data_IF_802033799769
#
_entry.id   IF_802033799769
#
_cell.length_a   1.000
_cell.length_b   1.000
_cell.length_c   1.000
_cell.angle_alpha   90.00
_cell.angle_beta   90.00
_cell.angle_gamma   90.00
#
_symmetry.space_group_name_H-M   'P 1'
#
loop_
_entity.id
_entity.type
_entity.pdbx_description
1 polymer ?
#
# COMPACT_ATOMS: atom_id res chain seq x y z
N UNK A 1 8.55 -18.11 1.06
CA UNK A 1 7.54 -17.87 1.79
C UNK A 1 7.54 -16.71 2.42
N UNK A 2 9.00 -16.52 3.34
CA UNK A 2 8.46 -15.70 4.45
C UNK A 2 9.22 -14.09 4.17
N UNK A 3 10.12 -14.32 3.00
CA UNK A 3 10.06 -12.64 2.55
C UNK A 3 9.24 -12.01 1.79
N UNK A 4 7.92 -12.76 1.47
CA UNK A 4 6.88 -11.93 1.10
C UNK A 4 5.71 -12.01 1.91
N UNK A 5 5.90 -12.61 2.99
CA UNK A 5 4.77 -12.59 4.06
C UNK A 5 5.33 -11.89 5.11
N UNK A 6 6.27 -11.42 5.21
CA UNK A 6 6.45 -10.08 6.31
C UNK A 6 5.73 -9.22 6.88
N UNK A 7 5.36 -8.96 7.90
CA UNK A 7 4.82 -7.78 8.30
C UNK A 7 4.77 -6.85 8.01
N UNK A 8 3.69 -5.77 7.76
CA UNK A 8 3.77 -4.61 6.80
C UNK A 8 4.78 -3.80 8.65
N UNK A 9 5.74 -3.21 8.15
CA UNK A 9 6.02 -1.85 9.17
C UNK A 9 5.26 -1.36 9.78
N UNK A 10 4.91 -0.80 10.85
CA UNK A 10 4.26 0.58 11.31
C UNK A 10 2.50 0.33 11.52
N UNK A 11 1.73 -1.07 11.42
CA UNK A 11 0.62 -0.95 11.58
C UNK A 11 0.43 -1.61 12.91
N UNK A 12 -0.98 -1.26 13.50
CA UNK A 12 -1.29 -1.89 14.75
C UNK A 12 -1.15 -3.53 14.61
N UNK A 13 -1.56 -3.67 13.77
CA UNK A 13 -2.13 -5.27 13.66
C UNK A 13 -0.85 -5.52 12.55
N UNK A 14 -0.83 -7.20 12.64
CA UNK A 14 0.08 -8.03 12.28
C UNK A 14 -0.56 -8.21 11.06
N UNK A 15 -0.23 -7.53 9.78
CA UNK A 15 -0.67 -7.81 8.27
C UNK A 15 0.66 -8.01 6.75
N UNK A 16 0.65 -9.46 6.68
CA UNK A 16 1.44 -10.04 5.72
C UNK A 16 1.54 -8.52 4.69
N UNK A 17 2.58 -8.36 4.46
CA UNK A 17 3.29 -7.24 3.25
C UNK A 17 2.40 -7.60 1.89
N UNK A 18 2.10 -8.98 1.99
CA UNK A 18 1.46 -9.78 0.77
C UNK A 18 0.39 -10.35 1.04
N UNK A 19 -0.34 -10.85 -0.17
CA UNK A 19 -1.48 -12.00 0.25
C UNK A 19 -1.06 -13.23 -1.01
N UNK A 20 -0.13 -14.18 -0.54
CA UNK A 20 0.66 -15.09 -0.96
C UNK A 20 -0.95 -15.97 -1.21
N UNK A 21 -0.35 -16.66 -2.76
CA UNK A 21 -1.03 -17.63 -2.96
C UNK A 21 -0.02 -18.75 -3.66
N UNK A 22 0.19 -19.87 -3.19
CA UNK A 22 1.31 -20.92 -3.73
C UNK A 22 0.31 -21.70 -4.52
N UNK A 23 0.65 -22.18 -5.89
CA UNK A 23 0.32 -22.90 -6.95
C UNK A 23 1.55 -23.80 -7.46
N UNK A 24 1.16 -25.32 -6.90
CA UNK A 24 2.17 -25.68 -8.35
C UNK A 24 1.66 -25.76 -9.84
N UNK A 25 2.88 -25.89 -10.73
CA UNK A 25 2.74 -25.43 -12.45
C UNK A 25 1.68 -26.78 -12.98
N UNK A 26 0.62 -27.85 -12.23
CA UNK A 26 -0.60 -28.34 -12.71
C UNK A 26 -1.45 -27.38 -12.71
N UNK A 27 -1.57 -26.50 -11.54
CA UNK A 27 -3.01 -25.52 -11.20
C UNK A 27 -2.14 -24.28 -12.18
N UNK A 28 -0.89 -23.83 -12.61
CA UNK A 28 -0.65 -22.62 -13.59
C UNK A 28 -1.46 -22.81 -15.05
N UNK A 29 -2.65 -22.07 -14.69
CA UNK A 29 -3.51 -21.94 -16.08
C UNK A 29 -3.95 -20.91 -16.58
N UNK A 30 -4.72 -20.39 -17.08
CA UNK A 30 -5.60 -19.55 -18.15
C UNK A 30 -5.57 -18.22 -17.19
N UNK A 31 -6.85 -19.04 -16.18
CA UNK A 31 -7.37 -17.96 -14.65
C UNK A 31 -5.64 -17.87 -14.04
N UNK A 32 -5.01 -18.41 -13.26
CA UNK A 32 -4.01 -18.05 -12.95
C UNK A 32 -2.90 -16.89 -13.33
N UNK A 33 -2.66 -16.86 -14.63
CA UNK A 33 -1.83 -16.23 -15.41
C UNK A 33 -2.69 -14.67 -15.30
N UNK A 34 -3.76 -14.53 -14.91
CA UNK A 34 -4.10 -13.42 -15.02
C UNK A 34 -3.92 -12.39 -13.86
N UNK A 35 -3.43 -13.04 -12.88
CA UNK A 35 -3.24 -12.27 -11.50
C UNK A 35 -2.20 -11.39 -11.65
N UNK A 36 -2.21 -10.10 -11.57
CA UNK A 36 -1.13 -8.81 -11.24
C UNK A 36 0.67 -9.00 -10.96
N UNK A 37 0.44 -10.06 -10.15
CA UNK A 37 1.75 -10.28 -9.77
C UNK A 37 1.97 -11.55 -9.32
N UNK A 38 3.18 -12.01 -10.22
CA UNK A 38 3.31 -13.34 -10.83
C UNK A 38 5.22 -14.06 -10.00
N UNK A 39 5.16 -14.49 -9.44
CA UNK A 39 6.49 -14.92 -8.78
C UNK A 39 6.72 -16.80 -9.56
N UNK A 40 7.53 -16.42 -10.74
CA UNK A 40 7.76 -18.16 -10.99
C UNK A 40 8.79 -18.55 -10.57
N UNK A 41 8.92 -19.22 -9.71
CA UNK A 41 10.30 -20.08 -9.24
C UNK A 41 10.88 -21.60 -9.37
N UNK A 42 11.98 -21.61 -10.28
CA UNK A 42 12.53 -22.53 -11.47
C UNK A 42 13.95 -23.36 -10.46
N UNK A 43 13.55 -24.02 -10.24
CA UNK A 43 15.07 -25.02 -9.67
C UNK A 43 15.21 -25.92 -10.97
N UNK A 44 17.10 -25.64 -10.82
CA UNK A 44 17.24 -26.94 -11.93
C UNK A 44 18.53 -26.46 -12.25
N UNK A 45 19.95 -27.51 -11.33
CA UNK A 45 20.95 -27.45 -10.97
C UNK A 45 21.76 -27.62 -12.26
N UNK A 46 21.04 -28.24 -13.35
CA UNK A 46 21.61 -28.76 -14.55
C UNK A 46 21.63 -27.17 -15.74
N UNK A 47 20.87 -26.66 -15.10
CA UNK A 47 21.26 -25.30 -16.15
C UNK A 47 21.17 -24.28 -15.64
N UNK A 48 20.70 -24.00 -13.84
CA UNK A 48 21.21 -22.77 -12.97
C UNK A 48 22.60 -22.77 -12.43
N UNK A 49 23.62 -21.98 -12.13
CA UNK A 49 25.17 -21.94 -11.40
C UNK A 49 24.95 -21.27 -10.59
N UNK A 50 23.81 -20.10 -10.53
CA UNK A 50 23.43 -18.84 -9.31
C UNK A 50 22.22 -18.77 -9.12
N UNK A 51 21.48 -18.28 -7.88
CA UNK A 51 20.04 -17.42 -7.96
C UNK A 51 20.30 -16.03 -9.03
N UNK A 52 19.38 -16.06 -9.93
CA UNK A 52 19.14 -14.51 -10.64
C UNK A 52 17.47 -14.30 -10.93
N UNK A 53 17.52 -13.24 -10.69
CA UNK A 53 15.79 -12.98 -11.23
C UNK A 53 16.25 -12.03 -11.95
N UNK A 54 14.80 -11.88 -12.60
CA UNK A 54 14.37 -10.70 -13.97
C UNK A 54 12.91 -10.74 -13.56
N UNK A 55 12.71 -9.86 -14.71
CA UNK A 55 10.93 -9.52 -14.46
C UNK A 55 11.00 -9.53 -16.34
N UNK A 56 9.32 -9.22 -16.19
CA UNK A 56 8.84 -8.65 -17.76
C UNK A 56 7.47 -8.30 -17.09
N UNK A 57 6.76 -7.41 -18.18
CA UNK A 57 5.58 -6.75 -17.79
C UNK A 57 4.57 -7.14 -19.00
N UNK A 58 3.51 -7.34 -18.44
CA UNK A 58 2.31 -7.73 -19.62
C UNK A 58 2.57 -8.70 -19.96
N UNK A 59 2.96 -9.87 -19.65
CA UNK A 59 3.17 -11.27 -20.74
C UNK A 59 1.79 -11.88 -21.05
N UNK A 60 1.30 -11.79 -19.82
CA UNK A 60 -0.46 -12.49 -19.64
C UNK A 60 -1.30 -11.64 -20.30
N UNK A 61 -0.99 -10.71 -19.35
CA UNK A 61 -2.48 -9.36 -18.60
C UNK A 61 -1.92 -8.07 -18.78
N UNK A 62 -2.60 -7.19 -18.86
CA UNK A 62 -1.82 -5.46 -18.83
C UNK A 62 -1.58 -5.51 -17.39
N UNK A 63 -0.80 -4.44 -17.22
CA UNK A 63 -0.19 -3.95 -15.71
C UNK A 63 0.05 -5.07 -15.05
N UNK A 64 1.03 -6.39 -15.49
CA UNK A 64 1.18 -7.46 -15.17
C UNK A 64 2.89 -7.43 -14.98
N UNK A 65 3.11 -7.73 -13.90
CA UNK A 65 4.03 -8.39 -13.48
C UNK A 65 4.66 -9.37 -13.26
N UNK A 66 5.70 -10.41 -14.26
CA UNK A 66 5.80 -11.49 -13.87
C UNK A 66 7.23 -11.69 -13.38
N UNK A 67 7.56 -12.00 -12.23
CA UNK A 67 9.36 -12.51 -11.79
C UNK A 67 9.36 -13.65 -11.70
N UNK A 68 10.95 -13.72 -12.04
CA UNK A 68 11.17 -15.09 -12.78
C UNK A 68 12.26 -14.71 -12.13
N UNK A 69 12.58 -16.44 -10.76
CA UNK A 69 13.27 -16.63 -9.63
C UNK A 69 14.05 -17.95 -10.28
N UNK A 70 15.36 -17.58 -11.01
CA UNK A 70 15.76 -19.26 -11.55
C UNK A 70 17.33 -19.66 -10.39
N UNK A 71 16.87 -20.78 -9.86
CA UNK A 71 18.11 -21.15 -9.14
C UNK A 71 18.67 -22.61 -9.02
N UNK A 72 19.67 -23.09 -9.14
CA UNK A 72 20.64 -24.59 -9.10
C UNK A 72 19.67 -24.76 -7.55
N UNK A 73 19.48 -24.35 -6.83
CA UNK A 73 18.96 -25.20 -5.18
C UNK A 73 18.23 -24.68 -4.43
N UNK A 74 17.63 -24.89 -3.78
CA UNK A 74 16.69 -24.83 -2.62
C UNK A 74 17.81 -23.28 -1.63
N UNK A 75 18.67 -24.01 -1.35
CA UNK A 75 19.45 -23.80 -0.17
C UNK A 75 20.50 -22.40 -1.01
N UNK A 76 20.32 -22.15 -2.26
CA UNK A 76 21.37 -21.23 -2.70
C UNK A 76 20.10 -20.23 -2.69
N UNK A 77 18.95 -20.33 -2.94
CA UNK A 77 17.48 -19.93 -2.64
C UNK A 77 17.42 -18.67 -1.82
N UNK A 78 17.45 -19.62 -0.63
CA UNK A 78 16.94 -19.21 1.01
C UNK A 78 18.82 -18.09 1.01
N UNK A 79 19.50 -18.41 1.06
CA UNK A 79 21.35 -17.59 1.18
C UNK A 79 20.69 -16.51 0.35
N UNK A 80 20.35 -16.14 -1.37
CA UNK A 80 20.16 -15.45 -1.79
C UNK A 80 18.83 -14.35 -1.13
N UNK A 81 17.93 -15.11 -0.62
CA UNK A 81 16.74 -13.94 -0.58
C UNK A 81 16.84 -13.59 1.24
N UNK A 82 17.89 -14.26 2.03
CA UNK A 82 18.54 -13.85 3.14
C UNK A 82 18.58 -12.33 2.83
N UNK A 83 19.56 -12.35 1.87
CA UNK A 83 20.71 -11.15 1.50
C UNK A 83 20.11 -10.16 0.62
N UNK A 84 19.48 -10.45 -0.49
CA UNK A 84 18.48 -9.59 -1.28
C UNK A 84 16.99 -9.91 -1.51
N UNK A 85 16.22 -10.28 -0.38
CA UNK A 85 14.62 -10.76 -0.79
C UNK A 85 13.90 -9.22 -0.68
N UNK A 86 14.64 -8.27 -0.14
CA UNK A 86 14.11 -6.93 -0.06
C UNK A 86 14.23 -6.01 -1.13
N UNK A 87 14.61 -6.45 -2.40
CA UNK A 87 14.76 -6.25 -3.92
C UNK A 87 13.64 -6.71 -4.51
N UNK A 88 13.39 -7.83 -3.98
CA UNK A 88 11.52 -8.71 -4.63
C UNK A 88 10.63 -8.00 -4.05
N UNK A 89 10.61 -7.75 -2.63
CA UNK A 89 9.39 -6.82 -1.96
C UNK A 89 9.54 -5.54 -2.73
N UNK A 90 10.55 -4.90 -2.97
CA UNK A 90 10.30 -3.35 -3.50
C UNK A 90 10.16 -3.81 -4.83
N UNK A 91 10.60 -4.51 -5.64
CA UNK A 91 10.24 -4.65 -7.01
C UNK A 91 8.33 -4.46 -6.99
N UNK A 92 7.87 -6.24 -6.33
CA UNK A 92 6.26 -6.22 -6.24
C UNK A 92 5.61 -4.95 -5.50
N UNK A 93 6.41 -4.14 -4.50
CA UNK A 93 5.44 -2.67 -4.00
C UNK A 93 5.79 -1.81 -5.00
N UNK A 94 6.26 -1.22 -5.71
CA UNK A 94 6.52 -0.94 -6.83
C UNK A 94 6.01 -0.95 -7.49
N UNK A 95 5.44 -2.20 -8.48
CA UNK A 95 4.41 -2.42 -9.37
C UNK A 95 3.32 -2.40 -8.76
N UNK A 96 2.69 -2.35 -7.61
CA UNK A 96 1.13 -2.76 -7.04
C UNK A 96 1.10 -0.95 -6.90
N UNK A 97 2.04 -0.06 -6.53
CA UNK A 97 2.16 1.17 -6.08
C UNK A 97 1.51 1.64 -7.64
N UNK A 98 2.75 1.56 -8.94
CA UNK A 98 2.02 2.01 -10.23
C UNK A 98 1.17 1.88 -10.50
N UNK A 99 0.42 0.18 -10.78
CA UNK A 99 -0.79 0.15 -11.15
C UNK A 99 -1.83 0.89 -10.41
N UNK A 100 -1.47 1.37 -9.02
CA UNK A 100 -2.73 2.04 -8.39
C UNK A 100 -2.68 3.50 -8.65
N UNK A 101 -1.44 3.87 -8.79
CA UNK A 101 -0.88 5.18 -9.59
C UNK A 101 -2.19 5.54 -11.10
N UNK A 102 -1.82 4.47 -11.95
CA UNK A 102 -2.42 4.56 -12.87
C UNK A 102 -3.88 4.33 -12.87
N UNK A 103 -4.35 3.35 -12.34
CA UNK A 103 -5.74 3.43 -11.69
C UNK A 103 -6.25 4.68 -11.35
N UNK A 104 -6.15 5.33 -10.56
CA UNK A 104 -6.35 6.67 -9.87
C UNK A 104 -6.13 7.78 -10.90
N UNK A 105 -5.11 7.59 -11.74
CA UNK A 105 -5.13 8.83 -13.09
C UNK A 105 -6.44 8.47 -13.97
N UNK A 106 -6.97 7.41 -14.16
CA UNK A 106 -7.61 7.26 -15.18
C UNK A 106 -9.03 7.31 -14.87
N UNK A 107 -9.57 7.14 -13.24
CA UNK A 107 -10.66 7.30 -12.39
C UNK A 107 -10.58 8.21 -11.15
N UNK A 108 -10.75 9.87 -11.07
CA UNK A 108 -10.65 9.74 -9.37
C UNK A 108 -11.90 11.00 -9.26
N UNK A 109 -11.80 11.21 -7.64
CA UNK A 109 -12.65 12.07 -7.54
C UNK A 109 -12.14 13.15 -7.60
N UNK A 110 -12.34 14.31 -9.15
CA UNK A 110 -12.04 15.47 -9.32
C UNK A 110 -12.63 16.22 -8.51
N UNK A 111 -13.78 16.27 -8.39
CA UNK A 111 -14.34 17.23 -7.37
C UNK A 111 -13.12 17.34 -5.79
N UNK A 112 -13.05 16.16 -5.17
CA UNK A 112 -12.13 16.23 -3.88
C UNK A 112 -10.86 16.96 -4.56
N UNK A 113 -10.20 16.52 -5.09
CA UNK A 113 -9.05 16.71 -5.82
C UNK A 113 -9.17 18.51 -6.18
N UNK A 114 -10.25 19.47 -6.42
CA UNK A 114 -10.28 20.30 -6.69
C UNK A 114 -10.59 21.11 -5.54
N UNK A 115 -11.14 20.84 -4.50
CA UNK A 115 -11.53 21.21 -3.19
C UNK A 115 -9.47 21.25 -2.59
N UNK A 116 -9.35 20.02 -2.53
CA UNK A 116 -8.03 20.27 -1.55
C UNK A 116 -6.79 21.06 -2.59
N UNK A 117 -7.10 21.21 -4.26
CA UNK A 117 -6.26 22.37 -4.69
C UNK A 117 -6.65 23.40 -3.92
N UNK A 118 -7.96 23.59 -4.04
CA UNK A 118 -8.39 25.47 -3.89
C UNK A 118 -7.73 25.44 -2.24
N UNK A 119 -8.01 24.71 -1.72
CA UNK A 119 -7.77 24.95 0.25
C UNK A 119 -6.70 24.98 0.41
N UNK A 120 -5.14 24.17 0.01
CA UNK A 120 -4.27 24.20 0.28
C UNK A 120 -2.96 24.07 -0.66
N UNK A 121 -3.65 24.38 -2.03
CA UNK A 121 -2.48 24.46 -3.06
C UNK A 121 -2.09 23.19 -3.09
N UNK A 122 -2.25 21.97 -3.23
CA UNK A 122 -1.60 20.86 -3.23
C UNK A 122 -2.28 19.97 -4.08
N UNK A 123 -1.94 19.08 -5.18
CA UNK A 123 -1.99 18.31 -6.05
C UNK A 123 -2.57 17.06 -5.89
N UNK A 124 -3.14 16.62 -5.43
CA UNK A 124 -3.30 15.03 -4.76
C UNK A 124 -4.49 14.15 -5.95
N UNK A 125 -4.62 13.07 -5.90
CA UNK A 125 -5.51 11.83 -6.72
C UNK A 125 -6.39 11.62 -5.67
N UNK A 126 -7.23 11.47 -5.91
CA UNK A 126 -8.58 11.25 -4.71
C UNK A 126 -8.95 9.69 -5.69
N UNK A 127 -9.46 8.66 -4.68
CA UNK A 127 -10.06 7.47 -5.36
C UNK A 127 -11.44 8.03 -5.67
N UNK A 128 -12.09 7.45 -7.11
CA UNK A 128 -13.49 8.19 -7.43
C UNK A 128 -14.55 7.73 -6.57
N UNK A 129 -14.12 6.16 -5.26
CA UNK A 129 -15.25 5.91 -4.26
C UNK A 129 -15.31 7.07 -2.97
N UNK A 130 -14.46 7.99 -2.70
CA UNK A 130 -13.76 8.84 -1.66
C UNK A 130 -15.12 9.79 -1.78
N UNK A 131 -16.37 9.49 -1.99
CA UNK A 131 -17.51 10.23 -2.09
C UNK A 131 -18.34 10.95 -1.09
N UNK A 132 -18.38 10.24 0.42
CA UNK A 132 -18.77 11.22 1.58
C UNK A 132 -17.90 11.87 2.25
N UNK A 133 -18.26 12.63 2.69
CA UNK A 133 -17.23 13.57 3.47
C UNK A 133 -17.36 14.78 4.13
N UNK A 134 -16.86 15.64 4.89
CA UNK A 134 -17.14 16.59 5.40
C UNK A 134 -16.00 17.66 4.68
N UNK A 135 -16.44 19.31 4.89
CA UNK A 135 -15.28 20.01 4.52
C UNK A 135 -15.49 21.24 5.54
N UNK A 136 -14.64 21.43 6.73
CA UNK A 136 -14.41 22.33 7.44
C UNK A 136 -13.48 23.69 6.92
N UNK A 137 -12.94 24.63 7.96
CA UNK A 137 -11.73 25.98 8.00
C UNK A 137 -10.60 25.16 8.10
N UNK A 138 -9.54 25.05 6.96
CA UNK A 138 -8.57 24.19 6.59
C UNK A 138 -8.24 22.59 7.42
N UNK A 139 -9.86 22.21 6.41
CA UNK A 139 -10.08 20.64 6.59
C UNK A 139 -11.06 20.15 5.64
N UNK A 140 -10.27 18.72 5.52
CA UNK A 140 -11.25 18.10 4.61
C UNK A 140 -11.18 16.57 4.95
N UNK A 141 -12.42 16.02 5.23
CA UNK A 141 -12.46 14.46 5.76
C UNK A 141 -13.28 13.75 4.15
N UNK A 142 -12.45 12.88 3.82
CA UNK A 142 -13.51 12.05 2.76
C UNK A 142 -13.30 10.43 3.04
N UNK A 143 -14.15 9.99 2.85
CA UNK A 143 -14.70 8.49 3.11
C UNK A 143 -15.10 7.26 1.86
N UNK A 144 -14.86 6.04 1.61
CA UNK A 144 -15.65 5.43 0.88
C UNK A 144 -16.99 4.80 1.54
N UNK A 145 -16.90 5.22 2.52
CA UNK A 145 -18.13 4.53 3.38
C UNK A 145 -18.51 3.09 3.27
N UNK A 146 -17.67 2.56 3.28
CA UNK A 146 -18.02 0.85 3.09
C UNK A 146 -17.86 0.37 4.51
N UNK A 147 -19.25 -0.50 4.60
CA UNK A 147 -19.06 -1.09 6.00
C UNK A 147 -18.58 -2.07 6.99
N UNK A 148 -17.82 -2.55 5.44
CA UNK A 148 -16.98 -4.01 6.00
C UNK A 148 -15.48 -3.28 5.83
N UNK A 149 -15.04 -2.38 5.54
CA UNK A 149 -13.04 -1.80 5.56
C UNK A 149 -13.38 -0.07 5.34
N UNK A 150 -14.33 0.70 5.73
CA UNK A 150 -13.85 2.03 5.85
C UNK A 150 -12.59 2.57 5.54
N UNK A 151 -12.40 3.48 4.56
CA UNK A 151 -10.98 4.10 4.19
C UNK A 151 -11.65 5.42 4.50
N UNK A 152 -10.98 5.88 5.21
CA UNK A 152 -10.64 7.32 5.51
C UNK A 152 -9.35 8.27 5.07
N UNK A 153 -9.60 9.76 4.31
CA UNK A 153 -8.46 10.43 4.04
C UNK A 153 -9.33 12.02 4.71
N UNK A 154 -7.79 12.14 5.62
CA UNK A 154 -8.06 13.81 6.15
C UNK A 154 -6.81 14.41 5.84
N UNK A 155 -7.58 15.86 5.10
CA UNK A 155 -6.15 16.64 4.85
C UNK A 155 -6.62 17.62 5.47
N UNK A 156 -5.35 18.50 6.00
CA UNK A 156 -5.87 19.70 7.13
C UNK A 156 -4.33 20.12 7.43
N UNK A 157 -4.61 21.38 7.49
CA UNK A 157 -3.14 22.29 7.63
C UNK A 157 -2.95 22.72 8.94
N UNK A 158 -2.01 22.86 9.89
CA UNK A 158 -2.21 23.50 11.20
C UNK A 158 -0.81 24.51 11.12
N UNK A 159 -0.50 25.68 12.13
CA UNK A 159 -0.01 26.60 11.85
C UNK A 159 1.73 25.99 13.53
N UNK A 160 2.61 25.85 12.52
CA UNK A 160 3.66 25.36 12.68
C UNK A 160 5.18 25.42 12.18
N UNK A 161 6.65 25.66 12.67
CA UNK A 161 7.81 25.64 11.69
C UNK A 161 8.71 24.95 11.45
N UNK A 162 8.14 23.89 12.78
CA UNK A 162 8.80 22.51 13.25
C UNK A 162 8.09 21.11 13.09
N UNK A 163 8.74 20.15 12.50
CA UNK A 163 8.05 18.91 11.82
C UNK A 163 8.26 18.14 13.35
N UNK A 164 8.03 18.24 14.35
CA UNK A 164 8.26 17.48 15.24
C UNK A 164 7.08 16.39 15.64
N UNK A 165 7.22 15.49 15.67
CA UNK A 165 6.29 14.33 15.94
C UNK A 165 5.50 14.51 17.10
N UNK A 166 5.42 14.87 18.05
CA UNK A 166 4.88 14.85 19.68
C UNK A 166 3.94 15.79 19.16
N UNK A 167 4.44 17.23 18.31
CA UNK A 167 3.28 18.30 17.78
C UNK A 167 2.58 17.82 17.05
N UNK A 168 2.83 17.34 15.78
CA UNK A 168 2.05 16.96 14.91
C UNK A 168 1.08 16.14 15.39
N UNK A 169 1.34 14.55 16.01
CA UNK A 169 -0.09 14.07 16.95
C UNK A 169 -0.71 14.44 17.80
N UNK A 170 -0.16 15.78 18.47
CA UNK A 170 -1.25 16.76 19.10
C UNK A 170 -2.17 17.85 18.36
N UNK A 171 -1.26 18.36 17.20
CA UNK A 171 -1.96 19.09 16.36
C UNK A 171 -3.34 18.28 15.65
N UNK A 172 -2.80 16.67 14.72
CA UNK A 172 -3.48 16.00 14.50
C UNK A 172 -4.74 15.38 15.81
N UNK A 173 -5.17 15.27 16.67
CA UNK A 173 -6.01 14.92 17.60
C UNK A 173 -6.70 15.94 17.83
N UNK A 174 -5.69 17.66 18.30
CA UNK A 174 -6.74 18.50 18.29
C UNK A 174 -7.58 18.51 17.08
N UNK A 175 -7.41 18.40 15.91
CA UNK A 175 -7.99 18.38 14.65
C UNK A 175 -9.04 17.54 14.26
N UNK A 176 -8.91 16.24 14.79
CA UNK A 176 -9.77 15.08 14.53
C UNK A 176 -11.10 15.19 15.85
N UNK A 177 -10.56 15.89 16.94
CA UNK A 177 -11.27 16.09 18.09
C UNK A 177 -12.48 17.38 17.48
N UNK A 178 -11.94 18.22 16.88
CA UNK A 178 -12.90 19.62 16.63
C UNK A 178 -14.10 18.86 14.81
N UNK A 179 -13.34 18.60 14.35
CA UNK A 179 -14.02 17.75 13.09
C UNK A 179 -14.76 16.54 12.82
N UNK A 180 -14.33 15.48 14.11
CA UNK A 180 -14.51 13.82 14.02
C UNK A 180 -15.15 13.69 15.50
N UNK A 181 -16.34 14.66 15.70
CA UNK A 181 -16.88 13.77 17.00
C UNK A 181 -17.44 12.49 17.19
N UNK A 182 -16.78 11.71 18.15
CA UNK A 182 -17.15 10.49 18.32
C UNK A 182 -19.18 11.00 18.84
N UNK A 183 -19.73 9.38 19.27
CA UNK A 183 -21.27 9.29 19.45
C UNK A 183 -21.96 10.13 20.88
N UNK A 184 -20.48 9.86 21.37
CA UNK A 184 -20.87 10.58 22.70
C UNK A 184 -19.90 11.80 23.48
N UNK A 185 -20.51 12.74 24.14
CA UNK A 185 -20.23 14.07 24.49
C UNK A 185 -18.58 13.98 24.75
N UNK A 186 -17.60 14.24 24.33
CA UNK A 186 -16.66 13.77 24.87
C UNK A 186 -15.30 13.14 23.95
N UNK A 187 -16.03 11.96 23.00
CA UNK A 187 -15.01 11.22 22.13
C UNK A 187 -14.98 12.01 20.83
N UNK A 188 -13.55 11.32 20.56
CA UNK A 188 -13.14 11.57 19.34
C UNK A 188 -12.18 10.47 18.73
N UNK A 189 -11.55 10.59 17.37
CA UNK A 189 -10.45 9.88 16.67
C UNK A 189 -9.48 10.14 17.53
N UNK A 190 -8.92 9.38 18.39
CA UNK A 190 -7.70 9.75 19.12
C UNK A 190 -6.34 8.81 18.56
N UNK A 191 -5.45 8.98 18.80
CA UNK A 191 -3.74 8.41 18.87
C UNK A 191 -3.98 7.44 19.40
N UNK A 192 -4.00 6.29 19.53
CA UNK A 192 -3.50 5.37 20.49
C UNK A 192 -2.38 5.67 20.89
N UNK A 193 -1.92 5.67 22.60
CA UNK A 193 -0.36 6.01 22.97
C UNK A 193 0.09 4.80 22.78
N UNK A 194 1.54 4.99 22.34
CA UNK A 194 2.33 3.88 22.01
C UNK A 194 2.57 3.18 20.64
N UNK A 195 1.50 3.69 19.65
CA UNK A 195 1.15 3.19 18.32
C UNK A 195 2.29 3.59 17.30
N UNK A 196 2.64 4.73 17.86
CA UNK A 196 3.88 5.64 16.75
C UNK A 196 5.15 5.55 17.33
N UNK A 197 5.72 4.94 16.65
CA UNK A 197 7.30 5.40 16.64
C UNK A 197 7.78 6.08 15.63
N UNK A 198 8.39 7.30 16.06
CA UNK A 198 9.29 8.35 15.55
C UNK A 198 10.62 8.12 15.00
#
# INVERSE_FOLDING_TARGET
DSVLTQDMPSLPQREPMFDVSLIDTTRFNQTTRLARCIVIVTVNPAVFTSTRIRYEKNVWARSQLVVYVNTPSASQLSQYMAKAGHRLTSLLTRAEINTAISTLRAGSNRKAESSIRRMFGWNMLIPAEMKAGKTGRNFIWLSDNRPDRMRNICVYSYSGTTLDAHRALAARDSVMRLNIPGELDGMYMQTTPGSVTA
#
